data_IF_744860281065
#
_entry.id   IF_744860281065
#
_cell.length_a   1.000
_cell.length_b   1.000
_cell.length_c   1.000
_cell.angle_alpha   90.00
_cell.angle_beta   90.00
_cell.angle_gamma   90.00
#
_symmetry.space_group_name_H-M   'P 1'
#
loop_
_entity.id
_entity.type
_entity.pdbx_description
1 polymer ?
#
# COMPACT_ATOMS: atom_id res chain seq x y z
N UNK A 1 -13.78 37.01 28.90
CA UNK A 1 -14.64 38.04 29.03
C UNK A 1 -15.53 39.02 27.52
N UNK A 2 -15.94 38.31 26.50
CA UNK A 2 -16.77 39.19 25.37
C UNK A 2 -17.19 38.24 24.62
N UNK A 3 -18.60 37.94 25.14
CA UNK A 3 -19.87 37.47 24.29
C UNK A 3 -19.73 38.23 22.66
N UNK A 4 -20.02 37.09 21.25
CA UNK A 4 -20.74 38.03 20.56
C UNK A 4 -21.70 36.42 19.73
N UNK A 5 -23.02 36.33 19.82
CA UNK A 5 -23.91 35.58 19.75
C UNK A 5 -24.15 36.22 17.98
N UNK A 6 -23.74 35.30 16.94
CA UNK A 6 -24.41 35.96 15.28
C UNK A 6 -25.24 34.60 15.29
N UNK A 7 -26.65 34.38 15.69
CA UNK A 7 -28.02 33.96 14.63
C UNK A 7 -28.25 34.68 13.89
N UNK A 8 -28.17 33.69 12.67
CA UNK A 8 -28.34 33.86 11.15
C UNK A 8 -29.36 32.77 10.79
N UNK A 9 -30.63 32.78 10.37
CA UNK A 9 -31.60 31.43 9.89
C UNK A 9 -31.59 32.11 8.88
N UNK A 10 -31.37 31.37 7.59
CA UNK A 10 -31.91 31.64 6.33
C UNK A 10 -32.54 30.28 5.62
N UNK A 11 -33.50 30.19 5.80
CA UNK A 11 -34.80 29.05 4.81
C UNK A 11 -34.54 29.47 3.52
N UNK A 12 -34.16 28.30 2.36
CA UNK A 12 -35.36 28.63 1.38
C UNK A 12 -34.85 27.02 0.95
N UNK A 13 -36.59 26.62 0.35
CA UNK A 13 -36.85 25.22 0.15
C UNK A 13 -37.38 25.65 -1.33
N UNK A 14 -36.77 24.73 -2.54
CA UNK A 14 -36.85 24.94 -3.43
C UNK A 14 -37.03 23.27 -3.81
N UNK A 15 -37.93 22.57 -3.94
CA UNK A 15 -38.24 21.13 -4.02
C UNK A 15 -37.66 21.13 -6.06
N UNK A 16 -36.56 20.17 -6.28
CA UNK A 16 -36.55 19.98 -7.45
C UNK A 16 -36.09 18.53 -7.42
N UNK A 17 -37.39 17.56 -7.90
CA UNK A 17 -37.02 16.20 -8.18
C UNK A 17 -36.32 16.17 -9.30
N UNK A 18 -35.03 16.28 -8.85
CA UNK A 18 -33.75 15.40 -9.54
C UNK A 18 -33.56 14.11 -9.37
N UNK A 19 -33.58 13.52 -9.81
CA UNK A 19 -33.19 11.89 -9.11
C UNK A 19 -31.77 12.06 -9.90
N UNK A 20 -31.01 11.68 -8.20
CA UNK A 20 -30.06 11.30 -8.03
C UNK A 20 -29.89 9.90 -8.22
N UNK A 21 -29.69 9.44 -9.39
CA UNK A 21 -29.14 8.25 -9.83
C UNK A 21 -27.81 8.23 -9.33
N UNK A 22 -27.30 8.37 -8.61
CA UNK A 22 -26.10 8.21 -7.61
C UNK A 22 -25.44 6.57 -8.07
N UNK A 23 -24.90 6.78 -9.17
CA UNK A 23 -24.21 5.45 -9.31
C UNK A 23 -24.30 4.38 -8.17
N UNK A 24 -25.01 3.32 -7.88
CA UNK A 24 -24.47 1.98 -7.21
C UNK A 24 -22.98 1.95 -6.94
N UNK A 25 -22.11 2.45 -5.66
CA UNK A 25 -20.56 1.83 -5.95
C UNK A 25 -20.82 0.71 -6.63
N UNK A 26 -19.89 0.58 -7.43
CA UNK A 26 -19.77 -0.42 -7.89
C UNK A 26 -19.28 -1.54 -7.02
N UNK A 27 -19.61 -2.43 -6.68
CA UNK A 27 -19.13 -3.65 -5.92
C UNK A 27 -17.95 -3.86 -6.81
N UNK A 28 -17.06 -3.55 -6.26
CA UNK A 28 -14.89 -3.43 -6.06
C UNK A 28 -15.05 -5.38 -5.99
N UNK A 29 -15.05 -5.97 -6.73
CA UNK A 29 -14.62 -6.95 -6.68
C UNK A 29 -13.41 -7.64 -5.94
N UNK A 30 -13.68 -7.69 -4.63
CA UNK A 30 -12.55 -8.47 -4.31
C UNK A 30 -11.47 -9.07 -5.00
N UNK A 31 -9.95 -9.12 -4.95
CA UNK A 31 -9.67 -10.07 -5.24
C UNK A 31 -8.95 -10.96 -4.50
N UNK A 32 -8.82 -11.85 -4.91
CA UNK A 32 -8.54 -13.06 -3.83
C UNK A 32 -7.26 -13.52 -3.82
N UNK A 33 -6.82 -13.98 -2.25
CA UNK A 33 -5.67 -14.46 -1.86
C UNK A 33 -4.13 -14.99 -3.49
N UNK A 34 -5.13 -15.79 -3.89
CA UNK A 34 -4.14 -16.37 -5.25
C UNK A 34 -4.09 -15.19 -6.51
N UNK A 35 -4.77 -14.05 -6.32
CA UNK A 35 -4.48 -13.44 -7.53
C UNK A 35 -3.74 -12.22 -7.41
N UNK A 36 -3.13 -12.03 -6.08
CA UNK A 36 -1.66 -11.99 -5.83
C UNK A 36 -0.38 -12.24 -6.58
N UNK A 37 -0.52 -13.69 -6.79
CA UNK A 37 0.81 -14.88 -7.15
C UNK A 37 0.78 -13.94 -8.84
N UNK A 38 2.04 -13.83 -8.25
CA UNK A 38 2.85 -13.30 -9.59
C UNK A 38 4.09 -12.56 -9.75
N UNK A 39 4.54 -11.63 -10.48
CA UNK A 39 6.04 -10.68 -10.68
C UNK A 39 4.85 -9.46 -10.99
N UNK A 40 5.69 -8.24 -10.26
CA UNK A 40 5.05 -7.12 -10.29
C UNK A 40 6.03 -6.05 -10.67
N UNK A 41 6.43 -5.16 -10.92
CA UNK A 41 7.20 -4.05 -11.39
C UNK A 41 6.78 -2.84 -10.97
N UNK A 42 7.43 -1.73 -10.01
CA UNK A 42 7.41 -0.71 -9.84
C UNK A 42 9.10 -0.45 -10.20
N UNK A 43 9.06 1.46 -11.19
CA UNK A 43 9.92 2.38 -10.74
C UNK A 43 10.20 3.07 -9.77
N UNK A 44 11.01 3.04 -8.87
CA UNK A 44 11.48 4.11 -7.93
C UNK A 44 12.44 5.11 -8.15
N UNK A 45 11.75 6.20 -7.75
CA UNK A 45 12.96 7.29 -8.13
C UNK A 45 14.20 7.21 -6.80
N UNK A 46 14.77 8.80 -6.66
CA UNK A 46 16.14 8.21 -5.72
C UNK A 46 15.27 8.13 -4.38
N UNK A 47 15.01 7.84 -3.27
CA UNK A 47 14.82 8.02 -2.03
C UNK A 47 14.74 9.40 -1.17
N UNK A 48 13.91 9.88 -0.64
CA UNK A 48 14.23 10.97 0.50
C UNK A 48 15.12 11.07 1.17
N UNK A 49 15.64 12.13 2.04
CA UNK A 49 16.60 11.92 3.24
C UNK A 49 16.14 10.87 4.89
N UNK A 50 14.48 11.02 4.46
CA UNK A 50 13.92 10.09 5.54
C UNK A 50 14.65 8.67 5.43
N UNK A 51 15.35 8.19 4.45
CA UNK A 51 16.11 6.73 4.51
C UNK A 51 17.22 7.37 5.36
N UNK A 52 17.82 5.99 6.17
CA UNK A 52 19.17 6.74 6.21
C UNK A 52 20.21 6.07 5.63
N UNK A 53 19.67 4.75 4.64
CA UNK A 53 20.15 4.10 3.76
C UNK A 53 19.63 4.26 2.31
N UNK A 54 19.88 4.72 1.51
CA UNK A 54 19.10 5.21 0.09
C UNK A 54 18.52 3.74 -0.59
N UNK A 55 17.47 3.54 -0.70
CA UNK A 55 16.61 2.76 -1.74
C UNK A 55 17.46 3.08 -3.25
N UNK A 56 17.84 1.91 -4.24
CA UNK A 56 18.57 2.58 -5.27
C UNK A 56 17.33 2.69 -6.40
N UNK A 57 17.50 3.87 -7.16
CA UNK A 57 16.41 3.97 -7.88
C UNK A 57 16.68 3.01 -9.60
N UNK A 58 15.35 2.97 -9.83
CA UNK A 58 15.43 2.33 -11.28
C UNK A 58 14.22 1.54 -11.07
N UNK A 59 14.29 0.39 -11.47
CA UNK A 59 13.22 -0.76 -11.80
C UNK A 59 13.39 -2.25 -10.66
N UNK A 60 12.44 -1.98 -9.71
CA UNK A 60 12.35 -2.84 -9.13
C UNK A 60 10.92 -4.50 -9.53
N UNK A 61 11.69 -5.12 -8.89
CA UNK A 61 10.46 -6.46 -8.87
C UNK A 61 9.79 -7.04 -7.66
N UNK A 62 9.11 -7.00 -7.42
CA UNK A 62 8.53 -8.26 -6.53
C UNK A 62 7.76 -9.49 -7.00
N UNK A 63 8.16 -10.22 -6.31
CA UNK A 63 7.58 -11.56 -7.16
C UNK A 63 6.87 -12.18 -5.60
N UNK A 64 5.65 -12.64 -5.73
CA UNK A 64 5.05 -13.24 -5.06
C UNK A 64 4.97 -14.88 -5.32
N UNK A 65 5.47 -15.76 -4.66
CA UNK A 65 5.70 -17.17 -5.66
C UNK A 65 4.05 -17.59 -4.67
N UNK A 66 3.75 -17.26 -3.84
CA UNK A 66 3.01 -18.29 -2.95
C UNK A 66 1.96 -17.30 -1.77
N UNK A 67 1.15 -17.76 -1.06
CA UNK A 67 1.01 -17.31 0.24
C UNK A 67 1.53 -16.57 0.93
N UNK A 68 3.09 -17.32 0.93
CA UNK A 68 3.31 -17.45 1.99
C UNK A 68 5.07 -17.04 2.22
N UNK A 69 5.10 -16.61 0.92
CA UNK A 69 6.63 -16.25 0.13
C UNK A 69 6.23 -15.21 -1.08
N UNK A 70 7.04 -14.13 -0.47
CA UNK A 70 7.50 -13.08 -1.48
C UNK A 70 9.27 -12.56 -1.16
N UNK A 71 9.26 -11.88 -2.31
CA UNK A 71 11.10 -11.50 -2.75
C UNK A 71 10.84 -10.02 -3.27
N UNK A 72 11.71 -9.26 -3.27
CA UNK A 72 12.25 -8.26 -3.61
C UNK A 72 13.39 -8.85 -4.46
N UNK A 73 13.38 -7.99 -6.05
CA UNK A 73 14.85 -8.05 -6.79
C UNK A 73 14.90 -6.59 -6.80
N UNK A 74 15.92 -5.82 -6.38
CA UNK A 74 16.49 -4.45 -6.67
C UNK A 74 16.51 -4.45 -7.98
N UNK A 75 17.06 -2.78 -8.55
CA UNK A 75 17.75 -2.80 -9.99
C UNK A 75 18.96 -3.59 -10.03
N UNK A 76 19.87 -3.67 -9.38
CA UNK A 76 21.42 -3.55 -9.01
C UNK A 76 21.25 -4.74 -7.59
N UNK A 77 21.67 -5.88 -7.99
CA UNK A 77 22.18 -6.58 -6.32
C UNK A 77 21.36 -8.09 -6.60
N UNK A 78 21.85 -9.16 -5.47
CA UNK A 78 20.64 -9.96 -5.58
C UNK A 78 19.13 -9.86 -4.72
N UNK A 79 18.47 -10.77 -4.83
CA UNK A 79 17.09 -11.17 -4.34
C UNK A 79 16.70 -11.16 -2.91
N UNK A 80 16.38 -10.27 -2.35
CA UNK A 80 15.88 -10.94 -0.94
C UNK A 80 14.20 -10.92 -0.47
N UNK A 81 13.69 -11.35 0.22
CA UNK A 81 12.74 -11.34 0.91
C UNK A 81 12.53 -9.92 1.31
N UNK A 82 11.27 -10.11 1.06
CA UNK A 82 10.64 -8.93 1.58
C UNK A 82 9.78 -8.81 3.28
N UNK A 83 9.79 -10.38 3.75
CA UNK A 83 9.68 -10.95 4.94
C UNK A 83 8.44 -11.37 4.90
N UNK A 84 8.19 -12.89 4.85
CA UNK A 84 7.38 -13.68 4.05
C UNK A 84 5.88 -13.73 4.94
N UNK A 85 5.21 -13.55 3.81
CA UNK A 85 3.68 -13.25 4.34
C UNK A 85 3.33 -14.32 5.38
N UNK A 86 2.69 -13.79 6.21
CA UNK A 86 2.62 -14.70 7.52
C UNK A 86 0.56 -15.03 7.56
N UNK A 87 0.37 -14.01 6.98
CA UNK A 87 -1.27 -13.90 6.78
C UNK A 87 -1.57 -12.98 5.20
N UNK A 88 -2.46 -13.45 4.35
CA UNK A 88 -3.22 -12.83 3.25
C UNK A 88 -4.83 -12.90 3.08
N UNK A 89 -5.25 -12.05 3.52
CA UNK A 89 -6.76 -12.03 3.23
C UNK A 89 -7.05 -11.07 1.68
N UNK A 90 -8.63 -10.60 1.56
CA UNK A 90 -8.99 -10.20 0.43
C UNK A 90 -8.13 -9.00 0.05
N UNK A 91 -8.07 -8.30 1.27
CA UNK A 91 -7.35 -6.73 0.91
C UNK A 91 -6.08 -6.14 2.38
N UNK A 92 -5.84 -7.10 2.71
CA UNK A 92 -4.77 -7.33 3.73
C UNK A 92 -3.77 -8.25 3.86
N UNK A 93 -2.05 -7.63 3.89
CA UNK A 93 -1.10 -8.56 4.14
C UNK A 93 -0.38 -8.60 5.08
N UNK A 94 -0.29 -9.39 5.96
CA UNK A 94 0.93 -9.10 6.97
C UNK A 94 2.13 -9.91 6.68
N UNK A 95 3.06 -9.03 6.82
CA UNK A 95 4.68 -9.22 6.61
C UNK A 95 5.49 -10.11 8.15
N UNK A 96 6.41 -11.08 8.02
CA UNK A 96 6.91 -11.27 8.69
C UNK A 96 7.77 -10.02 9.37
N UNK A 97 8.13 -9.86 10.56
CA UNK A 97 9.48 -8.97 11.12
C UNK A 97 10.58 -9.37 10.25
N UNK A 98 11.22 -8.36 9.72
CA UNK A 98 12.36 -8.71 9.72
C UNK A 98 13.69 -7.79 9.89
N UNK A 99 14.34 -9.13 11.00
CA UNK A 99 15.63 -8.39 11.62
C UNK A 99 17.00 -7.62 10.89
N UNK A 100 16.80 -8.12 9.48
CA UNK A 100 18.00 -7.62 8.96
C UNK A 100 17.69 -6.27 8.16
N UNK A 101 16.54 -6.29 8.70
CA UNK A 101 15.86 -4.52 8.06
C UNK A 101 16.57 -3.53 8.85
N UNK A 102 17.78 -2.53 7.95
CA UNK A 102 18.94 -1.58 8.78
C UNK A 102 17.63 -0.77 9.37
N UNK A 103 16.37 -0.14 8.90
CA UNK A 103 15.83 1.12 9.35
C UNK A 103 14.84 0.90 10.46
N UNK A 104 14.97 -0.77 11.07
CA UNK A 104 14.44 -1.20 12.19
C UNK A 104 15.42 -0.74 13.72
N UNK A 105 14.25 0.33 14.94
CA UNK A 105 14.69 0.78 15.68
C UNK A 105 14.04 -0.36 17.14
N UNK A 106 14.95 -0.77 17.40
CA UNK A 106 14.41 -1.66 18.51
C UNK A 106 13.95 -2.67 18.63
N UNK A 107 12.86 -3.48 18.53
CA UNK A 107 12.21 -5.29 18.45
C UNK A 107 11.71 -5.34 16.99
N UNK A 108 12.21 -6.15 16.46
CA UNK A 108 11.99 -6.02 14.62
C UNK A 108 10.05 -6.39 14.64
N UNK A 109 9.45 -5.67 14.00
CA UNK A 109 8.02 -6.05 14.17
C UNK A 109 7.80 -6.25 12.66
N UNK A 110 6.26 -6.62 12.93
CA UNK A 110 5.63 -7.08 11.49
C UNK A 110 5.59 -5.86 10.09
N UNK A 111 5.68 -6.62 9.27
CA UNK A 111 4.97 -5.08 8.16
C UNK A 111 3.04 -5.82 7.85
N UNK A 112 2.58 -4.38 8.08
CA UNK A 112 1.22 -4.45 8.09
C UNK A 112 0.53 -3.57 6.94
N UNK A 113 0.07 -4.14 5.96
CA UNK A 113 -0.58 -3.44 4.48
C UNK A 113 -1.74 -3.96 4.07
N UNK A 114 -2.44 -3.05 3.96
CA UNK A 114 -3.81 -2.96 2.90
C UNK A 114 -3.47 -2.90 1.58
N UNK A 115 -3.73 -3.72 0.18
CA UNK A 115 -3.26 -3.87 -0.98
C UNK A 115 -5.12 -3.91 -1.36
N UNK A 116 -4.75 -3.60 -2.44
CA UNK A 116 -5.72 -3.33 -3.95
C UNK A 116 -5.44 -3.92 -5.20
N UNK A 117 -5.79 -4.68 -6.01
CA UNK A 117 -5.80 -5.31 -7.47
C UNK A 117 -6.50 -4.80 -8.38
N UNK A 118 -5.96 -3.89 -8.94
CA UNK A 118 -7.11 -3.05 -9.94
C UNK A 118 -6.86 -3.93 -11.61
N UNK A 119 -7.22 -4.72 -12.14
CA UNK A 119 -6.59 -5.72 -13.64
C UNK A 119 -5.11 -5.79 -13.47
N UNK A 120 -4.08 -5.26 -13.58
CA UNK A 120 -2.52 -5.39 -13.08
C UNK A 120 -2.07 -4.78 -12.48
N UNK A 121 -2.82 -3.33 -11.84
CA UNK A 121 -2.13 -2.76 -10.63
C UNK A 121 -2.48 -3.15 -9.49
N UNK A 122 -1.18 -3.10 -8.71
CA UNK A 122 -0.89 -3.82 -7.29
C UNK A 122 -0.95 -2.55 -6.85
N UNK A 123 -1.51 -1.77 -5.79
CA UNK A 123 -1.28 -0.93 -4.87
C UNK A 123 -1.44 -1.45 -3.32
N UNK A 124 -0.17 -0.60 -2.52
CA UNK A 124 0.31 -1.27 -0.94
C UNK A 124 -0.34 0.18 -0.37
N UNK A 125 -1.34 0.05 0.75
CA UNK A 125 -1.41 1.15 1.67
C UNK A 125 -0.43 0.88 2.81
N UNK A 126 0.43 1.43 3.86
CA UNK A 126 0.63 1.31 4.74
C UNK A 126 -0.11 1.35 5.65
N UNK A 127 -0.20 0.20 6.69
CA UNK A 127 -1.00 0.57 7.96
C UNK A 127 0.25 0.65 9.11
N UNK A 128 1.09 -0.07 9.40
CA UNK A 128 1.96 -0.72 10.21
C UNK A 128 3.05 -1.30 9.65
N UNK A 129 4.29 -0.53 10.05
CA UNK A 129 5.29 -1.02 9.71
C UNK A 129 6.81 -0.72 10.08
N UNK A 130 7.35 -1.56 10.82
CA UNK A 130 8.78 -0.95 11.92
C UNK A 130 10.06 -0.83 10.47
N UNK A 131 10.07 -1.41 9.67
CA UNK A 131 11.00 -1.26 8.56
C UNK A 131 10.51 -0.04 7.80
N UNK A 132 11.08 0.76 7.82
CA UNK A 132 10.66 2.07 6.68
C UNK A 132 11.21 1.71 5.26
N UNK A 133 12.47 1.16 5.00
CA UNK A 133 12.58 0.85 3.70
C UNK A 133 11.70 -0.37 3.41
N UNK A 134 11.61 -1.16 3.74
CA UNK A 134 10.11 -2.16 2.98
C UNK A 134 9.44 -1.31 3.13
N UNK A 135 8.31 -0.43 3.78
CA UNK A 135 7.10 0.37 3.48
C UNK A 135 7.57 1.40 2.62
N UNK A 136 8.85 1.63 2.41
CA UNK A 136 8.74 2.88 1.37
C UNK A 136 8.43 2.23 -0.29
N UNK A 137 9.64 1.11 -0.13
CA UNK A 137 9.41 0.24 -1.29
C UNK A 137 8.55 -0.02 -1.51
N UNK A 138 7.27 -0.62 -1.15
CA UNK A 138 5.86 -1.39 -1.37
C UNK A 138 5.23 -0.02 -1.73
N UNK A 139 5.18 0.88 -0.99
CA UNK A 139 3.88 1.94 -0.65
C UNK A 139 4.17 3.22 -1.96
N UNK A 140 5.88 3.51 -2.23
CA UNK A 140 5.89 4.46 -2.58
C UNK A 140 5.16 4.58 -4.40
N UNK A 141 5.10 4.01 -4.91
CA UNK A 141 4.74 4.10 -6.36
C UNK A 141 3.53 2.14 -6.22
N UNK A 142 2.89 2.28 -6.90
CA UNK A 142 1.51 1.40 -7.67
C UNK A 142 2.68 0.59 -8.61
N UNK A 143 2.46 -1.16 -8.25
CA UNK A 143 2.99 -2.08 -8.80
C UNK A 143 2.22 -2.68 -10.23
N UNK A 144 3.11 -2.75 -11.33
CA UNK A 144 2.06 -3.13 -12.37
C UNK A 144 2.47 -4.57 -12.60
N UNK A 145 1.63 -5.96 -12.98
CA UNK A 145 2.01 -7.19 -12.82
C UNK A 145 2.22 -7.05 -13.84
N UNK A 146 3.41 -7.93 -14.35
CA UNK A 146 4.00 -8.53 -15.79
C UNK A 146 3.33 -10.02 -15.85
N UNK A 147 3.06 -10.14 -16.98
CA UNK A 147 3.01 -11.52 -17.97
C UNK A 147 3.38 -12.48 -18.15
#
# INVERSE_FOLDING_TARGET
MFTALASGAAIVALAGCGGDDQPDPADEVQATPSALIGTYTTTLGPSGPELEEPNPPGRWELLITSATEAYFQPPEGPSFPVGNPIKLSSNRIVLAADPECPTQKGTPGAGVYEWRLDGDTLTFTDVEDTCRDRSFVLTSKPWSKTK
#
